data_IF_288170529328
#
_entry.id   IF_288170529328
#
_cell.length_a   1.000
_cell.length_b   1.000
_cell.length_c   1.000
_cell.angle_alpha   90.00
_cell.angle_beta   90.00
_cell.angle_gamma   90.00
#
_symmetry.space_group_name_H-M   'P 1'
#
loop_
_entity.id
_entity.type
_entity.pdbx_description
1 polymer ?
#
# COMPACT_ATOMS: atom_id res chain seq x y z
N UNK A 1 8.45 27.62 -9.25
CA UNK A 1 9.08 27.54 -7.95
C UNK A 1 10.07 26.19 -7.71
N UNK A 2 11.37 26.87 -7.46
CA UNK A 2 12.29 25.50 -7.56
C UNK A 2 12.22 24.88 -6.42
N UNK A 3 12.96 23.97 -6.54
CA UNK A 3 13.55 23.00 -4.95
C UNK A 3 14.05 23.57 -3.72
N UNK A 4 14.47 24.33 -4.29
CA UNK A 4 15.87 25.33 -3.34
C UNK A 4 14.34 26.41 -2.18
N UNK A 5 13.62 26.73 -2.92
CA UNK A 5 12.25 27.43 -1.74
C UNK A 5 11.84 26.48 -1.01
N UNK A 6 11.27 25.26 -1.43
CA UNK A 6 10.56 24.30 -0.44
C UNK A 6 11.92 23.78 0.63
N UNK A 7 12.97 23.65 0.37
CA UNK A 7 14.03 23.28 1.42
C UNK A 7 14.59 24.44 2.65
N UNK A 8 14.50 25.75 1.93
CA UNK A 8 14.88 26.87 2.86
C UNK A 8 13.46 26.50 3.79
N UNK A 9 11.95 27.10 2.93
CA UNK A 9 10.62 26.75 3.87
C UNK A 9 10.56 25.75 5.02
N UNK A 10 11.08 24.41 4.97
CA UNK A 10 10.91 23.39 5.78
C UNK A 10 12.19 23.61 6.61
N UNK A 11 13.38 24.20 6.25
CA UNK A 11 13.95 24.74 7.63
C UNK A 11 13.80 25.66 8.52
N UNK A 12 13.26 26.84 7.61
CA UNK A 12 12.69 27.64 8.53
C UNK A 12 11.35 27.37 9.10
N UNK A 13 10.77 26.46 9.08
CA UNK A 13 9.37 26.19 10.03
C UNK A 13 10.10 25.58 10.95
N UNK A 14 11.26 25.22 10.81
CA UNK A 14 12.28 25.07 12.35
C UNK A 14 10.85 23.70 12.86
N UNK A 15 10.32 22.46 13.00
CA UNK A 15 9.53 21.49 13.21
C UNK A 15 10.61 20.88 14.84
N UNK A 16 9.66 20.58 15.74
CA UNK A 16 10.55 19.58 16.84
C UNK A 16 10.68 18.29 16.76
N UNK A 17 9.19 17.91 15.40
CA UNK A 17 9.37 16.67 15.17
C UNK A 17 9.37 16.24 13.60
N UNK A 18 9.62 15.67 13.01
CA UNK A 18 9.30 15.47 11.58
C UNK A 18 9.27 13.47 11.50
N UNK A 19 7.39 13.43 10.99
CA UNK A 19 6.85 12.09 10.73
C UNK A 19 7.04 11.84 9.38
N UNK A 20 7.55 10.67 8.83
CA UNK A 20 8.22 9.74 7.81
C UNK A 20 7.44 8.98 7.42
N UNK A 21 6.67 8.20 6.86
CA UNK A 21 6.45 7.06 6.44
C UNK A 21 7.30 6.33 5.26
N UNK A 22 8.33 7.62 4.29
CA UNK A 22 9.15 6.72 3.83
C UNK A 22 10.93 6.45 4.71
N UNK A 23 11.54 6.00 3.65
CA UNK A 23 12.39 5.06 4.57
C UNK A 23 13.56 6.96 4.71
N UNK A 24 13.92 7.94 4.52
CA UNK A 24 14.61 8.79 4.52
C UNK A 24 14.00 10.20 5.07
N UNK A 25 14.71 11.04 5.42
CA UNK A 25 14.16 12.30 6.38
C UNK A 25 15.94 12.83 6.02
N UNK A 26 16.11 13.87 4.91
CA UNK A 26 17.08 14.99 4.87
C UNK A 26 17.44 15.25 6.42
N UNK A 27 19.04 15.63 6.53
CA UNK A 27 19.95 15.65 8.13
C UNK A 27 19.99 17.19 8.24
N UNK A 28 19.18 18.04 7.09
CA UNK A 28 19.11 19.58 7.37
C UNK A 28 18.11 20.04 7.69
N UNK A 29 17.11 19.06 7.83
CA UNK A 29 15.43 19.14 8.08
C UNK A 29 16.00 19.20 10.01
N UNK A 30 15.73 20.29 10.89
CA UNK A 30 15.58 19.93 12.52
C UNK A 30 15.03 19.21 12.75
N UNK A 31 15.05 18.78 14.40
CA UNK A 31 13.72 18.32 15.11
C UNK A 31 14.02 17.06 15.16
N UNK A 32 13.42 16.09 15.87
CA UNK A 32 13.17 14.43 16.05
C UNK A 32 12.70 13.71 15.00
N UNK A 33 13.66 13.05 13.91
CA UNK A 33 12.86 11.82 12.76
C UNK A 33 12.51 10.51 13.43
N UNK A 34 11.29 10.47 13.28
CA UNK A 34 10.11 9.46 13.42
C UNK A 34 10.28 8.62 12.27
N UNK A 35 10.17 7.76 12.25
CA UNK A 35 9.84 6.65 10.70
C UNK A 35 8.32 6.18 10.94
N UNK A 36 7.38 6.44 10.30
CA UNK A 36 5.92 5.46 10.25
C UNK A 36 6.24 4.75 8.74
N UNK A 37 5.95 3.54 9.10
CA UNK A 37 5.60 2.64 7.87
C UNK A 37 4.66 2.94 7.33
N UNK A 38 4.94 2.83 5.72
CA UNK A 38 3.47 3.12 4.38
C UNK A 38 3.35 1.97 4.36
N UNK A 39 3.50 0.81 4.90
CA UNK A 39 2.76 -0.56 4.57
C UNK A 39 3.97 -1.84 5.52
N UNK A 40 3.22 -3.06 5.68
CA UNK A 40 3.29 -4.07 6.13
C UNK A 40 4.66 -4.69 5.50
N UNK A 41 5.55 -5.13 5.97
CA UNK A 41 6.89 -6.28 5.61
C UNK A 41 6.03 -7.03 5.11
N UNK A 42 5.92 -7.45 3.88
CA UNK A 42 5.94 -8.48 3.17
C UNK A 42 6.98 -8.95 2.57
N UNK A 43 7.55 -10.23 3.00
CA UNK A 43 8.57 -10.77 2.19
C UNK A 43 8.16 -10.97 0.58
N UNK A 44 8.54 -10.11 -0.39
CA UNK A 44 7.81 -10.19 -1.88
C UNK A 44 9.33 -10.54 -2.50
N UNK A 45 10.58 -10.46 -1.57
CA UNK A 45 12.02 -10.74 -2.16
C UNK A 45 12.42 -11.78 -1.12
N UNK A 46 12.57 -13.16 -1.39
CA UNK A 46 13.25 -14.32 -0.78
C UNK A 46 14.70 -13.64 -0.78
N UNK A 47 15.56 -12.90 -1.13
CA UNK A 47 16.93 -13.04 -1.33
C UNK A 47 17.39 -11.48 -0.07
N UNK A 48 16.25 -10.78 -0.19
CA UNK A 48 15.78 -9.89 0.75
C UNK A 48 15.32 -9.51 2.32
N UNK A 49 15.33 -10.82 2.68
CA UNK A 49 14.72 -10.65 3.97
C UNK A 49 15.19 -9.60 4.79
N UNK A 50 16.48 -8.98 4.72
CA UNK A 50 16.67 -7.85 5.97
C UNK A 50 16.31 -6.31 5.43
N UNK A 51 16.41 -6.22 4.01
CA UNK A 51 15.38 -5.06 2.98
C UNK A 51 14.63 -4.07 4.23
N UNK A 52 13.52 -5.02 4.80
CA UNK A 52 12.40 -4.31 5.51
C UNK A 52 12.80 -3.82 7.02
N UNK A 53 14.27 -4.27 7.72
CA UNK A 53 14.58 -4.17 8.85
C UNK A 53 15.81 -3.32 8.71
N UNK A 54 16.41 -2.92 7.52
CA UNK A 54 17.87 -1.88 7.09
C UNK A 54 17.34 -0.75 8.51
N UNK A 55 18.15 -0.43 9.09
CA UNK A 55 18.72 0.77 9.75
C UNK A 55 19.58 1.69 9.25
N UNK A 56 18.60 2.90 8.39
CA UNK A 56 19.95 3.79 7.54
C UNK A 56 20.27 4.80 8.19
N UNK A 57 20.14 4.95 9.49
CA UNK A 57 20.78 6.65 10.51
C UNK A 57 19.71 7.66 9.82
N UNK A 58 18.71 7.50 9.64
CA UNK A 58 17.66 8.51 9.18
C UNK A 58 16.93 8.84 10.35
N UNK A 59 16.73 8.02 11.50
CA UNK A 59 15.74 8.40 12.24
C UNK A 59 16.03 7.90 13.64
N UNK A 60 15.49 8.85 14.25
CA UNK A 60 16.09 9.39 15.68
C UNK A 60 14.51 7.93 16.79
N UNK A 61 13.59 8.17 15.95
CA UNK A 61 12.42 7.17 16.50
C UNK A 61 11.88 6.21 15.12
N UNK A 62 11.42 4.54 15.57
CA UNK A 62 11.20 3.56 14.96
C UNK A 62 9.88 3.55 15.32
N UNK A 63 8.73 4.01 14.92
CA UNK A 63 7.05 3.16 15.49
C UNK A 63 6.59 1.96 14.72
N UNK A 64 6.99 1.11 15.56
CA UNK A 64 6.78 0.04 15.05
C UNK A 64 5.40 -1.01 14.80
N UNK A 65 4.89 -1.18 13.40
CA UNK A 65 3.18 -1.63 13.70
C UNK A 65 3.25 -2.85 14.39
N UNK A 66 3.45 -3.57 14.81
CA UNK A 66 2.97 -4.67 15.47
C UNK A 66 4.09 -5.68 16.26
N UNK A 67 3.40 -6.78 16.53
CA UNK A 67 4.31 -7.65 17.50
C UNK A 67 5.61 -8.64 16.16
N UNK A 68 5.01 -8.59 14.99
CA UNK A 68 5.42 -9.09 13.57
C UNK A 68 7.09 -8.22 13.31
N UNK A 69 7.33 -6.99 13.74
CA UNK A 69 8.04 -5.82 13.45
C UNK A 69 9.08 -5.90 14.16
N UNK A 70 8.40 -5.51 15.56
CA UNK A 70 9.02 -4.83 17.25
C UNK A 70 10.16 -5.43 17.51
N UNK A 71 10.32 -6.77 17.57
CA UNK A 71 11.17 -7.46 18.08
C UNK A 71 12.58 -7.66 17.32
N UNK A 72 12.74 -7.21 16.01
CA UNK A 72 13.79 -7.10 15.18
C UNK A 72 14.29 -5.91 15.39
N UNK A 73 13.15 -4.51 15.10
CA UNK A 73 13.90 -3.10 15.64
C UNK A 73 14.49 -3.01 16.96
N UNK A 74 14.14 -3.65 17.84
CA UNK A 74 14.25 -4.04 19.51
C UNK A 74 16.18 -3.86 19.42
N UNK A 75 16.26 -5.21 18.82
CA UNK A 75 17.56 -5.70 18.58
C UNK A 75 18.57 -4.84 17.67
N UNK A 76 18.11 -4.26 16.91
CA UNK A 76 18.64 -3.25 16.27
C UNK A 76 19.25 -1.77 17.08
N UNK A 77 18.07 -1.27 18.28
CA UNK A 77 18.02 -0.39 19.02
C UNK A 77 19.26 -1.12 20.09
N UNK A 78 19.45 -1.91 20.71
CA UNK A 78 20.32 -2.33 21.37
C UNK A 78 21.64 -2.19 20.44
N UNK A 79 21.63 -2.92 19.17
CA UNK A 79 22.47 -2.92 18.36
C UNK A 79 23.55 -1.67 17.93
N UNK A 80 22.92 -0.43 17.52
CA UNK A 80 23.42 0.35 17.28
C UNK A 80 23.40 1.63 18.34
N UNK A 81 22.44 1.64 19.23
CA UNK A 81 22.52 2.13 20.26
C UNK A 81 22.14 3.68 20.23
N UNK A 82 21.76 4.55 18.72
CA UNK A 82 21.37 5.68 18.32
C UNK A 82 20.17 6.13 17.60
N UNK A 83 19.10 5.09 18.44
CA UNK A 83 17.45 5.56 17.92
C UNK A 83 16.90 5.01 19.10
N UNK A 84 15.66 4.68 19.14
CA UNK A 84 14.79 4.17 20.43
C UNK A 84 13.57 3.87 19.06
N UNK A 85 12.47 2.55 19.90
CA UNK A 85 11.77 1.59 18.94
C UNK A 85 10.60 1.67 19.85
N UNK A 86 9.70 2.09 19.27
CA UNK A 86 7.96 1.79 20.35
C UNK A 86 6.91 1.10 19.26
N UNK A 87 6.24 0.25 19.80
CA UNK A 87 5.52 -0.45 19.42
C UNK A 87 4.20 0.21 19.46
N UNK A 88 3.97 1.88 17.93
CA UNK A 88 2.56 1.62 18.13
C UNK A 88 1.67 1.87 17.90
N UNK A 89 1.46 0.46 16.37
CA UNK A 89 0.50 0.25 15.30
C UNK A 89 0.78 1.25 14.62
N UNK A 90 0.05 0.67 13.28
CA UNK A 90 -0.03 1.08 12.10
C UNK A 90 -1.16 2.38 12.08
N UNK A 91 -0.99 3.75 12.01
CA UNK A 91 -1.36 4.97 11.71
C UNK A 91 -2.77 4.55 10.55
N UNK A 92 -2.26 4.20 9.80
CA UNK A 92 -2.94 4.10 8.31
C UNK A 92 -3.67 2.87 8.38
N UNK A 93 -4.10 2.33 9.70
CA UNK A 93 -4.66 1.24 9.54
C UNK A 93 -6.24 1.64 10.55
N UNK A 94 -5.73 2.92 11.37
CA UNK A 94 -7.17 3.29 12.16
C UNK A 94 -8.09 3.59 11.61
N UNK A 95 -7.77 4.22 9.94
CA UNK A 95 -8.93 4.46 9.44
C UNK A 95 -10.02 2.98 8.84
N UNK A 96 -9.33 2.16 8.90
CA UNK A 96 -10.46 0.64 8.43
C UNK A 96 -11.21 0.24 9.86
N UNK A 97 -11.14 0.47 10.88
CA UNK A 97 -11.24 0.76 12.18
C UNK A 97 -12.79 1.59 12.52
N UNK A 98 -13.01 2.50 11.20
CA UNK A 98 -14.27 3.33 11.80
C UNK A 98 -15.50 2.72 11.53
N UNK A 99 -16.43 2.78 12.06
CA UNK A 99 -17.77 2.38 11.88
C UNK A 99 -18.36 2.26 10.38
N UNK A 100 -18.02 3.43 9.55
CA UNK A 100 -18.60 3.70 8.22
C UNK A 100 -18.01 3.05 7.45
N UNK A 101 -16.55 2.73 7.40
CA UNK A 101 -15.48 2.01 6.49
C UNK A 101 -16.28 0.26 6.78
N UNK A 102 -15.76 -0.19 8.22
CA UNK A 102 -16.85 -1.82 8.66
C UNK A 102 -17.96 -1.90 7.73
N UNK A 103 -18.98 -1.18 7.60
CA UNK A 103 -20.36 -1.24 6.92
C UNK A 103 -19.87 -1.84 6.10
N UNK A 104 -20.91 -2.86 5.81
CA UNK A 104 -20.98 -4.08 4.72
C UNK A 104 -21.47 -3.32 3.50
N UNK A 105 -21.22 -3.17 2.36
CA UNK A 105 -21.80 -2.67 1.06
C UNK A 105 -23.03 -3.67 0.74
N UNK A 106 -23.89 -2.95 0.12
CA UNK A 106 -25.27 -3.65 -0.01
C UNK A 106 -25.02 -3.93 -1.81
N UNK A 107 -24.54 -4.79 -2.31
CA UNK A 107 -24.25 -4.37 -3.70
C UNK A 107 -25.33 -5.83 -4.34
N UNK A 108 -25.73 -5.46 -5.41
CA UNK A 108 -26.79 -6.63 -6.06
C UNK A 108 -26.08 -7.31 -6.42
N UNK A 109 -24.93 -7.50 -7.27
CA UNK A 109 -24.14 -8.43 -7.69
C UNK A 109 -22.54 -8.51 -6.70
N UNK A 110 -21.87 -9.45 -6.61
CA UNK A 110 -20.82 -9.89 -5.87
C UNK A 110 -19.64 -8.87 -6.67
N UNK A 111 -18.77 -7.77 -5.90
CA UNK A 111 -18.10 -7.09 -6.56
C UNK A 111 -16.63 -7.13 -6.11
N UNK A 112 -15.67 -7.68 -7.52
CA UNK A 112 -14.73 -8.68 -7.71
C UNK A 112 -13.50 -7.25 -7.62
N UNK A 113 -12.37 -7.02 -6.64
CA UNK A 113 -11.76 -6.10 -6.81
C UNK A 113 -10.38 -6.81 -7.36
N UNK A 114 -9.49 -6.39 -8.27
CA UNK A 114 -8.49 -6.70 -8.97
C UNK A 114 -7.46 -5.85 -8.97
N UNK A 115 -6.80 -5.83 -7.71
CA UNK A 115 -5.42 -4.56 -7.72
C UNK A 115 -4.38 -5.54 -8.24
N UNK A 116 -3.82 -6.44 -9.40
CA UNK A 116 -2.42 -7.05 -9.42
C UNK A 116 -1.28 -6.19 -9.07
N UNK A 117 -0.29 -6.90 -9.23
CA UNK A 117 1.03 -6.10 -8.26
C UNK A 117 2.29 -6.08 -9.41
N UNK A 118 2.99 -5.11 -9.24
CA UNK A 118 3.62 -4.63 -10.52
C UNK A 118 5.15 -5.53 -10.77
N UNK A 119 5.22 -6.24 -9.95
CA UNK A 119 6.42 -7.18 -10.11
C UNK A 119 6.07 -8.21 -10.82
N UNK A 120 6.94 -7.72 -12.21
CA UNK A 120 7.00 -8.81 -12.95
C UNK A 120 6.81 -10.42 -13.12
N UNK A 121 7.94 -10.93 -12.20
CA UNK A 121 7.81 -12.46 -11.52
C UNK A 121 6.61 -12.74 -10.83
N UNK A 122 5.62 -11.98 -10.37
CA UNK A 122 4.49 -12.07 -9.50
C UNK A 122 3.49 -11.22 -10.01
N UNK A 123 3.39 -10.98 -11.19
CA UNK A 123 2.40 -10.27 -11.88
C UNK A 123 1.65 -10.72 -12.44
N UNK A 124 0.17 -10.87 -12.05
CA UNK A 124 -0.78 -12.16 -12.79
C UNK A 124 -1.27 -11.20 -13.83
N UNK A 125 -1.12 -9.72 -14.36
CA UNK A 125 -2.22 -9.56 -15.16
C UNK A 125 -1.97 -9.54 -16.38
N UNK A 126 -0.61 -9.81 -16.94
CA UNK A 126 -0.85 -10.55 -18.25
C UNK A 126 -1.36 -11.84 -18.49
N UNK A 127 -1.13 -12.54 -17.41
CA UNK A 127 -2.04 -13.96 -17.28
C UNK A 127 -3.43 -14.41 -17.32
N UNK A 128 -4.02 -13.72 -16.33
CA UNK A 128 -5.88 -13.40 -16.14
C UNK A 128 -5.88 -12.77 -17.48
N UNK A 129 -6.06 -11.60 -17.94
CA UNK A 129 -6.57 -10.97 -18.33
C UNK A 129 -7.74 -11.28 -19.55
N UNK A 130 -7.55 -12.51 -20.25
CA UNK A 130 -8.00 -13.17 -21.38
C UNK A 130 -9.20 -13.54 -20.32
N UNK A 131 -8.72 -14.45 -18.88
CA UNK A 131 -10.01 -15.22 -18.64
C UNK A 131 -11.36 -14.17 -17.78
N UNK A 132 -10.00 -12.76 -16.88
CA UNK A 132 -11.43 -11.69 -16.71
C UNK A 132 -12.49 -10.96 -17.45
N UNK A 133 -11.95 -10.91 -18.90
CA UNK A 133 -13.09 -10.81 -20.30
C UNK A 133 -13.80 -11.70 -20.20
N UNK A 134 -13.51 -13.08 -20.16
CA UNK A 134 -14.42 -14.24 -20.10
C UNK A 134 -15.66 -14.20 -19.11
N UNK A 135 -15.14 -14.07 -17.74
CA UNK A 135 -15.64 -14.20 -16.81
C UNK A 135 -16.59 -13.12 -16.55
N UNK A 136 -16.04 -11.73 -17.21
CA UNK A 136 -17.44 -10.59 -17.32
C UNK A 136 -18.31 -10.83 -18.14
N UNK A 137 -18.11 -11.86 -18.88
CA UNK A 137 -19.15 -11.80 -19.92
C UNK A 137 -19.79 -13.37 -19.37
N UNK A 138 -20.08 -13.92 -18.45
CA UNK A 138 -20.69 -15.27 -18.24
C UNK A 138 -21.08 -15.24 -17.08
N UNK A 139 -20.90 -14.20 -15.72
CA UNK A 139 -21.33 -14.69 -14.24
C UNK A 139 -21.62 -12.88 -14.79
N UNK A 140 -23.04 -12.80 -13.92
CA UNK A 140 -23.15 -11.58 -12.89
C UNK A 140 -22.38 -10.84 -12.06
N UNK A 141 -21.17 -10.95 -11.89
CA UNK A 141 -19.74 -10.55 -10.97
C UNK A 141 -19.61 -9.15 -12.14
N UNK A 142 -19.70 -7.76 -10.99
CA UNK A 142 -19.19 -6.26 -11.21
C UNK A 142 -17.38 -6.93 -10.55
N UNK A 143 -16.71 -5.96 -11.58
CA UNK A 143 -15.04 -6.15 -11.15
C UNK A 143 -14.43 -4.58 -11.41
N UNK A 144 -14.22 -4.58 -10.36
CA UNK A 144 -13.27 -3.35 -10.18
C UNK A 144 -11.63 -3.14 -10.32
N UNK A 145 -10.93 -3.01 -11.39
CA UNK A 145 -9.66 -3.20 -11.60
C UNK A 145 -9.12 -1.98 -11.35
N UNK A 146 -7.96 -1.95 -10.73
CA UNK A 146 -6.92 -1.11 -10.47
C UNK A 146 -5.52 -1.49 -9.92
N UNK A 147 -4.66 -0.58 -11.06
CA UNK A 147 -3.33 -1.23 -11.49
C UNK A 147 -2.62 -0.53 -10.08
N UNK A 148 -1.23 -1.16 -9.52
CA UNK A 148 -0.46 -0.18 -8.99
C UNK A 148 0.50 1.16 -9.58
N UNK A 149 0.78 2.18 -9.33
CA UNK A 149 1.23 3.02 -10.55
C UNK A 149 2.96 3.00 -10.83
N UNK A 150 3.57 1.50 -10.31
CA UNK A 150 4.57 1.04 -10.85
C UNK A 150 4.34 0.37 -12.45
N UNK A 151 2.88 -0.24 -12.55
CA UNK A 151 2.63 -0.78 -13.40
C UNK A 151 2.53 0.15 -14.64
N UNK A 152 3.50 -0.13 -15.66
CA UNK A 152 3.63 0.80 -16.95
C UNK A 152 3.85 0.45 -18.41
N UNK A 153 3.50 -1.26 -17.91
CA UNK A 153 3.63 -2.29 -19.63
C UNK A 153 2.08 -1.60 -20.13
N UNK A 154 2.12 -0.61 -21.15
CA UNK A 154 1.17 0.17 -22.15
C UNK A 154 0.37 -1.11 -22.56
N UNK A 155 0.62 -2.21 -23.26
CA UNK A 155 -0.18 -3.65 -23.39
C UNK A 155 -0.88 -4.07 -22.33
N UNK A 156 -0.81 -3.88 -21.14
CA UNK A 156 -1.41 -4.64 -20.52
C UNK A 156 -2.37 -3.32 -19.78
N UNK A 157 -2.29 -2.56 -19.46
CA UNK A 157 -2.92 -1.34 -19.47
C UNK A 157 -3.97 -1.01 -20.98
N UNK A 158 -3.56 -1.05 -21.71
CA UNK A 158 -4.51 -1.10 -22.95
C UNK A 158 -5.71 -2.17 -22.68
N UNK A 159 -5.56 -3.55 -22.81
CA UNK A 159 -5.80 -4.39 -22.61
C UNK A 159 -7.06 -4.57 -21.80
N UNK A 160 -6.66 -4.48 -20.15
CA UNK A 160 -7.61 -4.21 -19.18
C UNK A 160 -8.57 -2.98 -19.56
N UNK A 161 -8.46 -1.67 -20.13
CA UNK A 161 -9.44 -0.78 -20.69
C UNK A 161 -10.18 -0.97 -21.53
N UNK A 162 -9.72 -1.82 -22.81
CA UNK A 162 -10.07 -2.66 -23.30
C UNK A 162 -11.78 -3.66 -22.68
N UNK A 163 -11.08 -4.17 -21.87
CA UNK A 163 -11.97 -5.14 -21.49
C UNK A 163 -12.98 -4.35 -20.99
N UNK A 164 -13.06 -3.10 -19.68
CA UNK A 164 -13.94 -1.97 -19.18
C UNK A 164 -15.01 -1.32 -20.49
N UNK A 165 -14.20 -1.18 -21.59
CA UNK A 165 -15.16 -0.72 -22.74
C UNK A 165 -16.31 -1.74 -23.21
N UNK A 166 -15.43 -2.85 -23.39
CA UNK A 166 -16.18 -3.79 -23.79
C UNK A 166 -17.61 -4.50 -22.99
N UNK A 167 -17.53 -4.32 -21.72
CA UNK A 167 -18.02 -4.88 -20.42
C UNK A 167 -18.59 -4.09 -19.58
N UNK A 168 -19.96 -3.78 -19.45
CA UNK A 168 -20.90 -2.78 -18.59
C UNK A 168 -20.31 -3.11 -17.01
N UNK A 169 -20.15 -4.29 -17.07
CA UNK A 169 -19.90 -4.63 -15.10
C UNK A 169 -18.27 -4.89 -14.93
N UNK A 170 -17.34 -3.95 -15.88
CA UNK A 170 -16.06 -3.98 -15.49
C UNK A 170 -15.63 -2.43 -15.68
N UNK A 171 -15.00 -1.98 -14.27
CA UNK A 171 -14.78 -0.62 -13.86
C UNK A 171 -12.77 -0.96 -14.09
N UNK A 172 -12.45 0.07 -14.87
CA UNK A 172 -10.96 -0.05 -14.75
C UNK A 172 -10.51 1.80 -14.23
N UNK A 173 -10.14 1.54 -12.77
CA UNK A 173 -9.94 2.39 -12.19
C UNK A 173 -8.74 3.07 -11.68
N UNK A 174 -8.55 4.80 -12.20
CA UNK A 174 -7.06 5.22 -12.16
C UNK A 174 -6.86 5.94 -11.10
N UNK A 175 -8.26 6.64 -10.26
CA UNK A 175 -8.18 7.09 -9.16
C UNK A 175 -6.73 6.93 -7.96
N UNK A 176 -6.29 7.70 -7.17
CA UNK A 176 -5.31 7.18 -6.40
C UNK A 176 -6.05 6.82 -4.71
N UNK A 177 -7.01 6.98 -4.34
CA UNK A 177 -7.45 6.78 -2.84
C UNK A 177 -8.42 5.42 -3.41
N UNK A 178 -7.56 4.10 -2.92
CA UNK A 178 -8.05 2.98 -2.97
C UNK A 178 -9.33 2.37 -1.66
N UNK A 179 -9.70 3.24 -0.72
CA UNK A 179 -10.41 3.01 0.52
C UNK A 179 -11.81 2.46 -0.26
N UNK A 180 -12.40 4.37 -1.09
CA UNK A 180 -13.60 3.29 -1.40
C UNK A 180 -13.93 1.97 -2.34
N UNK A 181 -12.90 1.63 -2.79
CA UNK A 181 -12.52 0.13 -3.62
C UNK A 181 -12.75 -0.79 -2.93
N UNK A 182 -11.81 -0.61 -1.77
CA UNK A 182 -11.44 -1.72 -0.68
C UNK A 182 -13.35 -1.91 0.18
N UNK A 183 -13.48 -0.67 0.68
CA UNK A 183 -15.18 -0.90 1.10
C UNK A 183 -15.96 -1.69 0.18
N UNK A 184 -16.23 -1.67 -1.05
CA UNK A 184 -17.31 -1.45 -2.24
C UNK A 184 -16.94 -3.06 -2.46
N UNK A 185 -15.75 -3.63 -2.48
CA UNK A 185 -15.15 -5.01 -2.77
C UNK A 185 -15.96 -6.10 -2.12
N UNK A 186 -16.77 -7.46 -2.14
CA UNK A 186 -16.85 -8.05 -1.87
C UNK A 186 -15.89 -9.37 -1.79
N UNK A 187 -15.50 -9.43 -2.60
CA UNK A 187 -13.88 -10.09 -2.72
C UNK A 187 -12.70 -9.61 -3.35
N UNK A 188 -11.09 -9.63 -3.02
CA UNK A 188 -10.57 -9.56 -3.57
C UNK A 188 -9.67 -10.29 -3.95
N UNK A 189 -9.08 -10.66 -5.35
CA UNK A 189 -8.23 -11.18 -6.30
C UNK A 189 -6.70 -10.51 -6.23
N UNK A 190 -6.08 -10.59 -6.05
CA UNK A 190 -4.57 -10.16 -5.89
C UNK A 190 -3.46 -10.69 -5.83
N UNK A 191 -2.56 -10.58 -6.10
CA UNK A 191 -1.07 -10.95 -6.09
C UNK A 191 -0.47 -10.83 -5.19
N UNK A 192 0.75 -10.89 -4.27
CA UNK A 192 1.36 -10.75 -3.04
C UNK A 192 1.70 -9.26 -2.99
N UNK A 193 1.21 -8.82 -2.73
CA UNK A 193 0.67 -7.22 -1.95
C UNK A 193 0.43 -7.03 -0.88
N UNK A 194 0.94 -5.84 -0.26
CA UNK A 194 0.29 -5.05 1.13
C UNK A 194 -1.17 -4.75 1.38
N UNK A 195 -1.50 -3.96 -0.15
CA UNK A 195 -3.18 -4.30 -0.40
C UNK A 195 -4.11 -5.26 0.42
N UNK A 196 -3.83 -6.98 0.60
CA UNK A 196 -4.07 -7.63 1.00
C UNK A 196 -4.55 -7.32 2.77
N UNK A 197 -3.21 -7.27 3.68
CA UNK A 197 -3.39 -6.97 4.63
C UNK A 197 -4.66 -5.37 4.75
N UNK A 198 -4.40 -4.67 3.68
CA UNK A 198 -5.69 -3.24 4.03
C UNK A 198 -7.12 -4.17 3.87
N UNK A 199 -6.98 -5.25 3.18
CA UNK A 199 -8.26 -5.95 2.93
C UNK A 199 -8.98 -6.40 3.62
N UNK A 200 -7.80 -7.36 4.80
CA UNK A 200 -8.04 -8.42 5.24
C UNK A 200 -8.45 -7.58 7.07
N UNK A 201 -8.52 -5.90 6.81
CA UNK A 201 -9.06 -5.40 8.16
C UNK A 201 -10.31 -5.17 7.91
N UNK A 202 -11.14 -5.54 6.74
CA UNK A 202 -12.28 -5.68 6.92
C UNK A 202 -12.77 -6.94 6.85
N UNK A 203 -12.24 -7.89 7.26
CA UNK A 203 -13.36 -9.19 7.57
C UNK A 203 -13.42 -9.59 5.86
N UNK A 204 -13.11 -9.48 4.94
CA UNK A 204 -13.64 -9.95 3.64
C UNK A 204 -12.62 -10.95 3.23
N UNK A 205 -13.13 -11.69 2.13
CA UNK A 205 -12.19 -12.45 1.18
C UNK A 205 -11.91 -12.07 0.17
#
# INVERSE_FOLDING_TARGET
RGLGDVYKRQVAYNPVAVFAPGNYIPDFIPGVKVALFHGYAIQKRIEAVDDHFTVRGWFDIYCTQGPSSTPYFKELEKKYGFFRVYETGWPKADTYFSPEVQRKPQNDHPVILYPPTFTRNVCSAPHLMAEIDRLAKTHPWDWVITFHPKLTDPGIIAGYKRIAEENENVIFYEGSDKMPLLQQADVMLCDSSSIILEFMFLDKP
#
